data_IF_272506297883
#
_entry.id   IF_272506297883
#
_cell.length_a   1.000
_cell.length_b   1.000
_cell.length_c   1.000
_cell.angle_alpha   90.00
_cell.angle_beta   90.00
_cell.angle_gamma   90.00
#
_symmetry.space_group_name_H-M   'P 1'
#
loop_
_entity.id
_entity.type
_entity.pdbx_description
1 polymer ?
#
# COMPACT_ATOMS: atom_id res chain seq x y z
N UNK A 1 -10.54 2.04 -29.43
CA UNK A 1 -11.13 2.97 -28.06
C UNK A 1 -10.88 2.42 -26.96
N UNK A 2 -10.52 1.06 -27.07
CA UNK A 2 -10.00 0.20 -26.19
C UNK A 2 -8.61 0.44 -25.59
N UNK A 3 -7.65 0.19 -27.04
CA UNK A 3 -6.19 0.69 -26.67
C UNK A 3 -5.68 2.47 -26.10
N UNK A 4 -6.98 3.20 -26.54
CA UNK A 4 -6.66 4.60 -26.05
C UNK A 4 -6.88 4.98 -25.05
N UNK A 5 -7.71 3.91 -23.70
CA UNK A 5 -8.35 3.39 -22.32
C UNK A 5 -7.01 3.39 -21.97
N UNK A 6 -6.37 2.28 -22.13
CA UNK A 6 -5.43 1.60 -21.16
C UNK A 6 -3.98 2.75 -21.64
N UNK A 7 -3.60 2.90 -22.64
CA UNK A 7 -2.67 4.26 -22.94
C UNK A 7 -3.04 5.25 -21.93
N UNK A 8 -4.10 5.75 -21.70
CA UNK A 8 -4.23 7.29 -21.05
C UNK A 8 -4.23 6.90 -19.43
N UNK A 9 -4.83 5.52 -18.63
CA UNK A 9 -4.60 4.96 -17.58
C UNK A 9 -3.27 4.52 -17.22
N UNK A 10 -2.27 3.63 -17.61
CA UNK A 10 -0.53 3.94 -17.40
C UNK A 10 -0.01 5.36 -17.47
N UNK A 11 -0.38 6.08 -18.58
CA UNK A 11 -0.27 7.85 -18.41
C UNK A 11 -0.22 7.95 -16.52
N UNK A 12 -1.39 8.46 -16.15
CA UNK A 12 -1.97 8.74 -15.55
C UNK A 12 -1.48 7.82 -14.15
N UNK A 13 -1.28 6.74 -13.94
CA UNK A 13 -0.19 6.06 -13.10
C UNK A 13 1.31 6.32 -12.77
N UNK A 14 1.58 6.51 -14.16
CA UNK A 14 2.73 6.91 -13.80
C UNK A 14 3.26 8.25 -13.54
N UNK A 15 1.88 9.62 -14.08
CA UNK A 15 2.11 10.49 -13.41
C UNK A 15 2.11 10.70 -12.08
N UNK A 16 1.31 10.09 -11.60
CA UNK A 16 1.00 9.92 -10.04
C UNK A 16 2.29 9.74 -9.30
N UNK A 17 3.01 8.40 -9.66
CA UNK A 17 4.32 8.44 -9.12
C UNK A 17 5.69 9.31 -9.46
N UNK A 18 5.31 10.00 -10.96
CA UNK A 18 6.16 11.09 -10.82
C UNK A 18 6.04 12.29 -9.79
N UNK A 19 4.96 12.74 -9.69
CA UNK A 19 4.73 13.54 -8.98
C UNK A 19 4.73 13.14 -7.58
N UNK A 20 4.54 12.02 -6.91
CA UNK A 20 4.98 11.13 -5.52
C UNK A 20 7.01 11.73 -5.74
N UNK A 21 7.42 11.12 -6.84
CA UNK A 21 9.19 11.67 -6.86
C UNK A 21 9.49 13.26 -6.92
N UNK A 22 8.28 14.01 -7.31
CA UNK A 22 8.82 15.34 -7.26
C UNK A 22 8.32 16.08 -5.64
N UNK A 23 7.21 15.28 -5.25
CA UNK A 23 6.86 15.73 -4.04
C UNK A 23 7.81 14.88 -2.64
N UNK A 24 8.35 13.99 -3.12
CA UNK A 24 9.78 13.63 -1.75
C UNK A 24 10.65 14.48 -2.38
N UNK A 25 11.18 14.88 -3.32
CA UNK A 25 12.10 15.30 -3.86
C UNK A 25 12.49 17.05 -2.62
N UNK A 26 11.44 17.60 -3.18
CA UNK A 26 11.03 19.02 -2.82
C UNK A 26 10.88 18.59 -1.06
N UNK A 27 10.42 17.90 -0.81
CA UNK A 27 10.26 17.34 1.03
C UNK A 27 11.62 17.04 1.43
N UNK A 28 12.46 16.37 1.48
CA UNK A 28 13.34 15.94 1.26
C UNK A 28 14.61 16.99 1.14
N UNK A 29 14.68 17.91 0.43
CA UNK A 29 15.17 19.16 -0.22
C UNK A 29 15.14 20.13 0.79
N UNK A 30 13.75 20.62 1.57
CA UNK A 30 13.44 21.59 2.46
C UNK A 30 13.68 21.06 3.60
N UNK A 31 13.78 19.87 4.39
CA UNK A 31 14.41 18.95 5.20
C UNK A 31 15.92 19.14 5.84
N UNK A 32 16.45 18.93 4.43
CA UNK A 32 17.90 18.81 4.35
C UNK A 32 18.48 20.42 4.39
N UNK A 33 17.29 21.18 3.74
CA UNK A 33 18.10 22.29 3.48
C UNK A 33 17.80 23.65 4.93
N UNK A 34 16.73 23.80 5.88
CA UNK A 34 16.58 23.73 6.73
C UNK A 34 17.54 23.32 8.36
N UNK A 35 18.32 22.17 7.61
CA UNK A 35 19.30 21.35 8.63
C UNK A 35 20.26 21.95 8.79
N UNK A 36 21.04 22.01 7.40
CA UNK A 36 22.02 22.68 6.84
C UNK A 36 21.95 24.03 7.44
N UNK A 37 21.26 24.99 6.94
CA UNK A 37 20.85 26.24 8.08
C UNK A 37 21.26 26.32 9.53
N UNK A 38 21.06 25.50 10.44
CA UNK A 38 21.33 24.98 11.53
C UNK A 38 22.48 24.46 11.91
N UNK A 39 23.20 24.22 10.71
CA UNK A 39 25.03 23.82 10.98
C UNK A 39 25.14 22.28 11.14
N UNK A 40 23.92 21.20 10.59
CA UNK A 40 23.58 19.75 11.33
C UNK A 40 24.50 19.43 10.11
N UNK A 41 25.22 18.26 10.78
CA UNK A 41 26.00 17.29 9.96
C UNK A 41 25.11 16.51 9.10
N UNK A 42 25.24 15.72 7.55
CA UNK A 42 24.86 15.10 6.88
C UNK A 42 24.48 14.12 7.55
N UNK A 43 24.71 12.91 8.65
CA UNK A 43 24.42 12.00 9.27
C UNK A 43 23.30 12.36 10.06
N UNK A 44 23.01 13.64 10.46
CA UNK A 44 21.69 13.52 11.59
C UNK A 44 20.66 13.97 10.78
N UNK A 45 20.83 14.79 9.51
CA UNK A 45 19.51 15.01 8.30
C UNK A 45 19.24 13.77 7.97
N UNK A 46 20.23 12.52 7.66
CA UNK A 46 19.64 11.08 7.10
C UNK A 46 19.07 10.47 8.26
N UNK A 47 19.27 10.44 9.69
CA UNK A 47 18.67 9.87 10.64
C UNK A 47 17.53 10.75 10.95
N UNK A 48 17.35 11.86 11.06
CA UNK A 48 15.63 13.08 10.81
C UNK A 48 14.92 12.50 9.95
N UNK A 49 15.40 12.33 8.52
CA UNK A 49 14.68 12.04 7.04
C UNK A 49 14.19 9.95 7.70
N UNK A 50 15.57 9.18 8.56
CA UNK A 50 14.98 8.00 8.20
C UNK A 50 13.58 7.87 9.59
N UNK A 51 13.70 8.90 10.59
CA UNK A 51 13.10 8.66 11.82
C UNK A 51 11.24 9.58 11.60
N UNK A 52 11.61 10.04 10.42
CA UNK A 52 10.21 10.75 10.06
C UNK A 52 9.95 10.29 9.10
N UNK A 53 10.40 8.72 8.42
CA UNK A 53 9.88 8.54 7.27
C UNK A 53 9.10 8.25 6.62
N UNK A 54 7.80 7.43 7.35
CA UNK A 54 6.19 7.50 7.52
C UNK A 54 5.98 8.92 6.98
N UNK A 55 5.83 9.48 8.09
CA UNK A 55 5.57 11.34 8.23
C UNK A 55 5.47 11.68 6.60
N UNK A 56 6.87 11.24 5.91
CA UNK A 56 7.27 12.14 4.61
C UNK A 56 6.59 10.74 3.86
N UNK A 57 6.55 10.01 3.89
CA UNK A 57 6.13 8.76 2.56
C UNK A 57 4.61 9.02 2.60
N UNK A 58 3.99 9.20 3.66
CA UNK A 58 2.44 10.23 4.05
C UNK A 58 2.12 11.29 3.14
N UNK A 59 2.67 12.40 3.43
CA UNK A 59 2.66 13.93 3.06
C UNK A 59 2.82 13.53 1.56
N UNK A 60 3.66 12.80 1.11
CA UNK A 60 3.98 12.41 -0.24
C UNK A 60 2.66 12.14 -1.34
N UNK A 61 2.33 10.72 -0.74
CA UNK A 61 1.07 9.79 -1.36
C UNK A 61 0.31 10.72 -1.22
N UNK A 62 -0.52 11.76 -0.57
CA UNK A 62 -1.14 12.05 0.25
C UNK A 62 -1.46 13.29 -1.36
N UNK A 63 0.10 14.15 -0.86
CA UNK A 63 -0.48 15.36 -2.22
C UNK A 63 -0.55 14.55 -3.61
N UNK A 64 0.34 13.79 -3.89
CA UNK A 64 0.16 13.03 -5.33
C UNK A 64 -0.98 12.82 -5.61
N UNK A 65 -1.54 11.96 -4.50
CA UNK A 65 -3.10 11.59 -4.85
C UNK A 65 -3.99 12.65 -5.04
N UNK A 66 -3.69 13.79 -4.22
CA UNK A 66 -5.02 15.23 -3.98
C UNK A 66 -4.49 15.42 -5.63
N UNK A 67 -3.40 15.65 -5.94
CA UNK A 67 -3.33 16.57 -7.21
C UNK A 67 -3.92 15.62 -8.22
N UNK A 68 -3.65 14.40 -8.82
CA UNK A 68 -3.77 13.08 -9.52
C UNK A 68 -5.28 13.42 -9.78
N UNK A 69 -6.04 12.96 -8.39
CA UNK A 69 -7.42 13.36 -8.42
C UNK A 69 -7.86 14.09 -8.65
N UNK A 70 -7.60 15.49 -8.72
CA UNK A 70 -8.63 16.60 -9.26
C UNK A 70 -7.90 16.76 -10.76
N UNK A 71 -7.10 16.16 -11.64
CA UNK A 71 -6.41 15.90 -12.51
C UNK A 71 -7.68 15.08 -13.44
N UNK A 72 -7.79 13.53 -12.55
CA UNK A 72 -8.83 12.89 -13.00
C UNK A 72 -10.05 13.13 -13.17
N UNK A 73 -11.01 13.93 -12.63
CA UNK A 73 -11.77 14.67 -12.12
C UNK A 73 -12.39 15.84 -13.07
N UNK A 74 -11.15 16.48 -13.61
CA UNK A 74 -11.68 17.25 -14.80
C UNK A 74 -12.85 17.33 -15.67
N UNK A 75 -13.07 16.11 -15.94
CA UNK A 75 -14.09 15.43 -16.91
C UNK A 75 -14.92 15.26 -16.46
N UNK A 76 -15.24 14.82 -15.58
CA UNK A 76 -16.28 14.40 -14.39
C UNK A 76 -17.30 15.14 -14.02
N UNK A 77 -18.70 15.00 -14.52
CA UNK A 77 -20.15 15.75 -14.66
C UNK A 77 -21.00 15.92 -12.82
N UNK A 78 -19.92 15.09 -12.19
CA UNK A 78 -20.09 15.01 -10.76
C UNK A 78 -19.09 16.52 -9.69
N UNK A 79 -20.03 17.26 -9.12
CA UNK A 79 -19.82 18.08 -8.36
C UNK A 79 -19.00 17.52 -7.33
N UNK A 80 -18.55 16.52 -6.40
CA UNK A 80 -18.22 15.46 -5.47
C UNK A 80 -17.22 14.75 -6.05
N UNK A 81 -16.55 14.23 -7.02
CA UNK A 81 -15.90 13.60 -7.39
C UNK A 81 -15.77 12.08 -6.48
N UNK A 82 -14.85 12.75 -5.33
CA UNK A 82 -14.33 11.51 -4.71
C UNK A 82 -15.33 10.77 -3.65
N UNK A 83 -16.08 11.45 -3.01
CA UNK A 83 -16.78 11.28 -2.60
C UNK A 83 -17.87 10.74 -3.19
N UNK A 84 -18.34 10.28 -4.47
CA UNK A 84 -18.50 9.68 -5.15
C UNK A 84 -18.08 8.65 -5.80
N UNK A 85 -16.70 8.46 -5.84
CA UNK A 85 -15.64 7.23 -6.02
C UNK A 85 -15.57 6.45 -4.77
N UNK A 86 -15.77 6.90 -3.37
CA UNK A 86 -16.36 6.34 -2.18
C UNK A 86 -16.92 5.80 -2.00
N UNK A 87 -18.63 6.28 -2.50
CA UNK A 87 -19.59 5.51 -2.23
C UNK A 87 -20.08 4.35 -3.08
N UNK A 88 -19.82 4.60 -4.48
CA UNK A 88 -19.77 3.68 -5.78
C UNK A 88 -19.10 2.81 -5.53
N UNK A 89 -18.05 2.51 -5.18
CA UNK A 89 -17.05 1.51 -4.61
C UNK A 89 -17.11 1.10 -3.12
N UNK A 90 -17.78 1.25 -2.36
CA UNK A 90 -17.97 0.93 -1.32
C UNK A 90 -19.10 -0.21 -1.38
N UNK A 91 -18.82 -1.66 -0.60
CA UNK A 91 -19.30 -2.82 -0.72
C UNK A 91 -19.08 -2.94 0.91
N UNK A 92 -20.05 -3.53 1.52
CA UNK A 92 -19.83 -4.16 3.21
C UNK A 92 -18.90 -5.42 2.55
N UNK A 93 -18.02 -5.62 3.86
CA UNK A 93 -16.58 -6.81 3.65
C UNK A 93 -17.73 -8.01 4.20
N UNK A 94 -17.54 -8.62 3.08
CA UNK A 94 -18.34 -10.36 3.84
C UNK A 94 -17.94 -11.06 4.75
N UNK A 95 -18.99 -11.60 5.18
CA UNK A 95 -17.98 -12.18 6.73
C UNK A 95 -16.93 -13.29 6.35
N UNK A 96 -16.78 -13.53 5.30
CA UNK A 96 -15.75 -14.69 4.53
C UNK A 96 -14.31 -14.37 4.76
N UNK A 97 -14.37 -13.13 4.53
CA UNK A 97 -13.26 -12.05 4.33
C UNK A 97 -12.35 -12.03 5.67
N UNK A 98 -13.58 -11.94 6.75
CA UNK A 98 -13.21 -12.23 8.33
C UNK A 98 -11.90 -13.57 8.47
N UNK A 99 -12.66 -14.71 7.81
CA UNK A 99 -11.80 -15.58 7.91
C UNK A 99 -10.87 -15.61 7.25
N UNK A 100 -10.64 -15.50 6.16
CA UNK A 100 -9.42 -15.01 5.28
C UNK A 100 -8.71 -13.76 6.03
N UNK A 101 -8.81 -12.89 7.03
CA UNK A 101 -7.70 -11.87 7.45
C UNK A 101 -7.40 -12.97 9.06
N UNK A 102 -8.12 -13.74 9.61
CA UNK A 102 -7.98 -14.36 10.57
C UNK A 102 -6.64 -15.66 10.22
N UNK A 103 -6.90 -16.12 9.11
CA UNK A 103 -5.72 -17.13 8.76
C UNK A 103 -4.96 -17.05 7.85
N UNK A 104 -4.45 -15.12 7.23
CA UNK A 104 -3.84 -14.65 6.93
C UNK A 104 -2.76 -14.44 8.23
N UNK A 105 -3.45 -13.97 9.49
CA UNK A 105 -2.96 -13.41 10.25
C UNK A 105 -2.13 -14.33 10.96
N UNK A 106 -2.48 -15.21 11.19
CA UNK A 106 -2.36 -16.65 11.78
C UNK A 106 -1.08 -17.27 10.90
N UNK A 107 -1.34 -17.30 9.69
CA UNK A 107 -0.12 -18.12 8.81
C UNK A 107 1.34 -16.78 9.16
N UNK A 108 0.81 -15.79 9.12
CA UNK A 108 1.96 -14.55 9.54
C UNK A 108 2.67 -15.47 11.05
N UNK A 109 1.96 -14.80 11.79
CA UNK A 109 2.03 -15.10 13.18
C UNK A 109 3.08 -16.19 13.23
N UNK A 110 2.70 -17.34 12.93
CA UNK A 110 3.15 -18.90 13.09
C UNK A 110 4.21 -18.88 12.13
N UNK A 111 4.57 -17.86 11.26
CA UNK A 111 5.74 -18.06 10.15
C UNK A 111 6.69 -17.05 10.56
N UNK A 112 6.34 -16.03 11.86
CA UNK A 112 7.62 -15.14 11.91
C UNK A 112 8.27 -15.67 13.00
N UNK A 113 7.26 -16.63 13.76
CA UNK A 113 8.17 -16.89 15.27
C UNK A 113 8.64 -15.50 16.47
N UNK A 114 7.48 -15.00 16.07
CA UNK A 114 7.75 -13.45 17.07
C UNK A 114 8.44 -13.67 18.43
N UNK A 115 9.77 -12.94 18.61
CA UNK A 115 10.14 -12.81 19.58
C UNK A 115 10.57 -11.22 20.51
N UNK A 116 10.25 -11.12 21.39
CA UNK A 116 10.34 -9.76 22.21
C UNK A 116 11.35 -8.94 21.52
N UNK A 117 11.07 -7.78 21.16
CA UNK A 117 12.51 -6.97 20.43
C UNK A 117 13.17 -6.02 22.01
N UNK A 118 13.64 -6.56 22.92
CA UNK A 118 14.51 -5.93 23.65
C UNK A 118 15.73 -4.75 23.57
N UNK A 119 15.94 -4.37 21.76
CA UNK A 119 16.34 -3.21 21.58
C UNK A 119 15.32 -2.34 21.72
N UNK A 120 15.94 -1.03 22.69
CA UNK A 120 15.75 0.06 22.67
C UNK A 120 14.60 0.69 21.68
N UNK A 121 13.44 0.86 21.82
CA UNK A 121 12.78 1.06 20.37
C UNK A 121 11.10 0.57 20.46
N UNK A 122 10.84 -0.18 21.65
CA UNK A 122 9.41 -0.42 21.48
C UNK A 122 8.13 0.87 22.03
N UNK A 123 7.88 1.45 21.26
CA UNK A 123 7.44 2.83 21.13
C UNK A 123 6.06 2.67 20.79
N UNK A 124 5.04 2.74 21.38
CA UNK A 124 3.50 2.72 20.66
C UNK A 124 2.93 3.56 20.10
N UNK A 125 3.92 4.82 20.20
CA UNK A 125 3.63 5.62 19.34
C UNK A 125 4.41 5.50 17.58
N UNK A 126 5.39 4.84 17.84
CA UNK A 126 5.90 4.70 16.10
C UNK A 126 5.23 3.83 15.54
N UNK A 127 4.94 2.75 16.44
CA UNK A 127 4.20 1.13 16.39
C UNK A 127 2.53 1.82 14.91
N UNK A 128 2.43 3.08 15.81
CA UNK A 128 0.64 3.78 15.52
C UNK A 128 0.78 4.24 14.51
N UNK A 129 2.43 4.83 14.31
CA UNK A 129 2.12 6.01 13.24
C UNK A 129 2.87 4.92 12.07
N UNK A 130 3.81 3.60 11.89
CA UNK A 130 3.73 2.28 11.12
C UNK A 130 2.35 1.98 10.88
N UNK A 131 1.64 1.40 11.74
CA UNK A 131 0.13 1.06 11.24
C UNK A 131 -0.60 1.84 10.16
N UNK A 132 -0.57 3.49 10.64
CA UNK A 132 -1.24 4.30 9.72
C UNK A 132 -0.63 4.37 8.76
N UNK A 133 0.84 4.70 8.71
CA UNK A 133 1.43 4.79 7.56
C UNK A 133 1.68 3.77 6.79
N UNK A 134 1.66 2.38 6.48
CA UNK A 134 1.48 1.64 5.95
C UNK A 134 0.07 1.51 5.40
N UNK A 135 -1.38 1.28 6.10
CA UNK A 135 -2.40 1.98 5.87
C UNK A 135 -2.74 2.73 5.23
N UNK A 136 -2.17 4.04 5.22
CA UNK A 136 -2.49 4.98 4.01
C UNK A 136 -1.92 4.81 2.78
N UNK A 137 -0.53 4.22 2.68
CA UNK A 137 0.28 4.12 2.00
C UNK A 137 -0.40 3.07 0.38
N UNK A 138 -0.86 1.57 1.12
CA UNK A 138 -1.22 0.63 0.68
C UNK A 138 -3.14 1.20 0.17
N UNK A 139 -3.49 1.62 0.99
CA UNK A 139 -4.86 1.94 0.66
C UNK A 139 -5.55 3.33 -0.30
N UNK A 140 -4.18 3.96 -0.65
CA UNK A 140 -3.97 5.60 -1.64
C UNK A 140 -3.74 4.97 -3.28
N UNK A 141 -2.99 4.04 -3.05
CA UNK A 141 -2.77 3.33 -4.21
C UNK A 141 -3.76 2.10 -4.41
N UNK A 142 -4.74 2.02 -3.52
CA UNK A 142 -5.99 0.83 -3.97
C UNK A 142 -6.74 2.31 -4.75
N UNK A 143 -7.32 3.42 -4.16
CA UNK A 143 -8.44 4.41 -4.59
C UNK A 143 -7.85 5.23 -5.60
N UNK A 144 -6.35 5.10 -5.80
CA UNK A 144 -5.92 6.08 -7.24
C UNK A 144 -6.07 5.30 -8.15
N UNK A 145 -5.91 3.50 -8.16
CA UNK A 145 -6.39 2.93 -9.14
C UNK A 145 -7.72 2.43 -9.34
N UNK A 146 -8.41 2.52 -8.23
CA UNK A 146 -10.03 2.48 -8.85
C UNK A 146 -10.78 3.76 -9.07
N UNK A 147 -10.38 5.18 -8.87
CA UNK A 147 -11.10 6.28 -9.61
C UNK A 147 -10.01 6.28 -11.11
N UNK A 148 -9.02 6.40 -11.65
CA UNK A 148 -8.74 5.82 -12.42
C UNK A 148 -9.15 5.13 -13.33
N UNK A 149 -9.67 3.60 -13.00
CA UNK A 149 -10.70 2.71 -13.49
C UNK A 149 -12.00 2.77 -13.82
N UNK A 150 -12.64 4.02 -12.95
CA UNK A 150 -13.99 4.75 -12.98
C UNK A 150 -14.20 5.57 -14.45
N UNK A 151 -12.90 6.02 -14.45
CA UNK A 151 -13.00 7.30 -15.28
C UNK A 151 -12.50 7.06 -16.76
N UNK A 152 -11.60 5.76 -16.83
CA UNK A 152 -10.55 5.36 -17.96
C UNK A 152 -11.46 3.94 -18.67
N UNK A 153 -12.18 3.53 -17.83
CA UNK A 153 -12.72 2.15 -18.47
C UNK A 153 -11.86 0.87 -18.27
N UNK A 154 -11.16 0.83 -17.80
CA UNK A 154 -9.93 -0.38 -17.75
C UNK A 154 -10.32 -1.88 -17.08
N UNK A 155 -10.86 -2.57 -18.47
CA UNK A 155 -11.78 -4.01 -17.70
C UNK A 155 -10.39 -5.09 -17.63
N UNK A 156 -10.33 -5.21 -16.41
CA UNK A 156 -9.11 -6.09 -15.34
C UNK A 156 -9.53 -7.56 -16.34
N UNK A 157 -10.30 -7.94 -16.23
CA UNK A 157 -10.91 -9.12 -16.74
C UNK A 157 -10.52 -9.20 -17.84
N UNK A 158 -10.11 -8.91 -18.82
CA UNK A 158 -9.82 -9.24 -20.06
C UNK A 158 -8.17 -9.22 -20.21
N UNK A 159 -7.06 -8.57 -19.15
CA UNK A 159 -6.28 -9.17 -18.91
C UNK A 159 -5.76 -9.41 -17.40
N UNK A 160 -5.67 -10.79 -16.96
CA UNK A 160 -5.46 -11.33 -15.68
C UNK A 160 -4.29 -11.18 -15.22
N UNK A 161 -3.30 -10.46 -16.28
CA UNK A 161 -1.56 -10.20 -15.66
C UNK A 161 -1.83 -8.79 -15.63
N UNK A 162 -2.60 -8.03 -15.36
CA UNK A 162 -2.57 -6.57 -15.32
C UNK A 162 -2.46 -6.68 -13.94
N UNK A 163 -3.35 -7.06 -12.89
CA UNK A 163 -2.70 -6.79 -11.31
C UNK A 163 -1.23 -7.30 -11.19
N UNK A 164 -0.29 -8.39 -11.76
CA UNK A 164 0.13 -8.80 -11.34
C UNK A 164 1.71 -7.28 -12.06
N UNK A 165 1.46 -6.83 -13.12
CA UNK A 165 2.04 -5.91 -13.80
C UNK A 165 1.84 -4.73 -13.00
N UNK A 166 0.93 -4.52 -12.35
CA UNK A 166 0.67 -3.08 -11.47
C UNK A 166 1.25 -3.27 -10.13
N UNK A 167 1.36 -4.58 -9.36
CA UNK A 167 1.93 -4.79 -8.36
C UNK A 167 3.22 -4.48 -8.46
N UNK A 168 3.92 -5.16 -9.34
CA UNK A 168 5.41 -4.94 -9.73
C UNK A 168 5.65 -3.56 -9.94
N UNK A 169 5.16 -2.72 -10.85
CA UNK A 169 5.21 -1.38 -10.72
C UNK A 169 4.78 -0.77 -9.60
N UNK A 170 3.84 -0.72 -8.51
CA UNK A 170 3.93 -0.17 -7.34
C UNK A 170 5.08 -0.23 -6.89
N UNK A 171 5.35 -1.71 -6.51
CA UNK A 171 6.44 -2.22 -5.66
C UNK A 171 7.66 -1.52 -5.85
N UNK A 172 8.07 -1.29 -7.14
CA UNK A 172 9.00 -0.91 -8.16
C UNK A 172 9.05 0.70 -7.56
N UNK A 173 8.06 1.40 -8.08
CA UNK A 173 8.38 2.32 -7.92
C UNK A 173 8.09 3.20 -6.35
N UNK A 174 7.79 2.27 -5.61
CA UNK A 174 7.62 2.82 -4.30
C UNK A 174 9.43 2.21 -3.31
N UNK A 175 10.18 1.41 -3.41
CA UNK A 175 11.66 1.11 -3.90
C UNK A 175 12.36 2.31 -4.40
N UNK A 176 11.79 2.67 -5.57
CA UNK A 176 12.58 3.86 -6.38
C UNK A 176 12.83 4.87 -5.32
N UNK A 177 11.79 5.36 -4.86
CA UNK A 177 11.03 6.91 -4.09
C UNK A 177 11.45 6.73 -3.09
N UNK A 178 12.01 5.90 -2.35
CA UNK A 178 11.91 5.96 -1.02
C UNK A 178 12.86 5.40 -0.51
N UNK A 179 14.24 5.71 -1.17
CA UNK A 179 15.56 4.93 -0.69
C UNK A 179 15.91 5.02 0.56
N UNK A 180 15.16 5.56 1.55
CA UNK A 180 15.91 5.67 2.97
C UNK A 180 14.84 4.46 3.47
N UNK A 181 13.77 3.79 3.21
CA UNK A 181 13.52 2.73 3.49
C UNK A 181 13.97 1.66 3.58
N UNK A 182 14.29 1.12 4.76
CA UNK A 182 14.80 -0.46 4.61
C UNK A 182 14.81 -1.78 4.74
N UNK A 183 13.47 -1.98 4.15
CA UNK A 183 12.76 -3.29 3.95
C UNK A 183 12.13 -3.77 2.76
N UNK A 184 11.87 -2.55 1.73
CA UNK A 184 11.32 -2.51 0.46
C UNK A 184 11.74 -4.49 -0.30
N UNK A 185 11.49 -5.29 0.56
CA UNK A 185 12.19 -6.19 -0.19
C UNK A 185 10.53 -6.94 -1.20
N UNK A 186 10.98 -7.90 -1.25
CA UNK A 186 10.28 -8.79 -2.78
C UNK A 186 8.59 -9.28 -1.79
N UNK A 187 8.66 -9.26 -0.25
CA UNK A 187 7.44 -9.27 0.57
C UNK A 187 6.76 -8.43 -0.06
N UNK A 188 6.91 -7.04 0.37
CA UNK A 188 6.27 -6.04 -0.41
C UNK A 188 5.69 -6.27 -1.62
N UNK A 189 6.14 -6.88 -2.94
CA UNK A 189 5.42 -6.48 -4.27
C UNK A 189 4.05 -7.86 -3.49
N UNK A 190 4.41 -9.33 -3.14
CA UNK A 190 2.83 -10.03 -2.72
C UNK A 190 2.15 -9.63 -1.91
N UNK A 191 2.45 -8.70 -0.89
CA UNK A 191 1.12 -7.83 0.09
C UNK A 191 0.86 -6.82 -0.98
N UNK A 192 1.48 -5.95 -2.09
CA UNK A 192 0.57 -5.51 -3.25
C UNK A 192 -0.57 -5.94 -3.97
N UNK A 193 0.12 -7.26 -4.31
CA UNK A 193 -0.32 -8.67 -5.23
C UNK A 193 -1.86 -8.68 -5.09
N UNK A 194 -1.46 -9.33 -3.12
CA UNK A 194 -3.01 -9.54 -2.51
C UNK A 194 -3.55 -8.32 -2.66
N UNK A 195 -3.15 -7.21 -2.38
CA UNK A 195 -4.01 -5.77 -2.52
C UNK A 195 -5.12 -5.39 -2.94
N UNK A 196 -4.16 -5.97 -4.10
CA UNK A 196 -4.79 -4.78 -5.69
C UNK A 196 -5.88 -6.48 -6.12
N UNK A 197 -5.57 -7.42 -5.86
CA UNK A 197 -6.17 -8.54 -6.59
C UNK A 197 -7.83 -8.49 -5.71
N UNK A 198 -7.83 -8.24 -4.05
CA UNK A 198 -8.74 -7.89 -3.41
C UNK A 198 -9.55 -6.71 -4.11
N UNK A 199 -9.12 -5.86 -3.76
CA UNK A 199 -9.59 -4.63 -4.85
C UNK A 199 -10.39 -4.56 -6.33
N UNK A 200 -9.64 -5.57 -7.29
CA UNK A 200 -9.82 -5.54 -8.49
C UNK A 200 -11.28 -6.60 -9.09
N UNK A 201 -10.72 -7.56 -8.22
CA UNK A 201 -11.43 -9.12 -8.56
C UNK A 201 -12.95 -9.31 -8.53
N UNK A 202 -13.66 -9.60 -9.00
CA UNK A 202 -15.07 -9.60 -8.59
C UNK A 202 -15.95 -8.21 -8.90
N UNK A 203 -15.65 -7.02 -8.20
CA UNK A 203 -16.33 -6.00 -7.99
C UNK A 203 -15.44 -4.79 -7.57
N UNK A 204 -15.15 -3.92 -8.41
CA UNK A 204 -14.27 -2.81 -7.68
C UNK A 204 -14.88 -2.36 -6.41
N UNK A 205 -14.06 -2.62 -5.13
CA UNK A 205 -14.53 -2.65 -4.26
C UNK A 205 -12.96 -2.00 -3.09
N UNK A 206 -13.22 -1.28 -2.61
CA UNK A 206 -12.35 -0.91 -1.78
C UNK A 206 -12.14 -1.46 -0.08
N UNK A 207 -13.00 -1.66 0.38
CA UNK A 207 -13.68 -1.95 1.85
C UNK A 207 -12.93 -2.82 1.72
N UNK A 208 -13.06 -4.20 1.15
CA UNK A 208 -12.33 -5.32 1.04
C UNK A 208 -10.27 -5.45 1.53
N UNK A 209 -9.99 -4.29 0.60
CA UNK A 209 -8.54 -4.58 0.90
C UNK A 209 -8.26 -3.20 2.07
N UNK A 210 -8.75 -2.67 2.27
CA UNK A 210 -9.02 -1.67 3.44
C UNK A 210 -9.15 -2.67 4.60
N UNK A 211 -10.28 -3.28 5.00
CA UNK A 211 -10.07 -4.69 5.96
C UNK A 211 -9.14 -5.37 6.06
N UNK A 212 -8.73 -5.91 5.14
CA UNK A 212 -7.54 -6.62 5.20
C UNK A 212 -6.01 -6.07 5.09
N UNK A 213 -5.87 -4.55 5.03
CA UNK A 213 -5.23 -3.99 5.06
C UNK A 213 -4.91 -3.73 6.77
N UNK A 214 -6.06 -3.37 7.43
CA UNK A 214 -5.89 -2.74 8.72
C UNK A 214 -5.93 -3.82 10.13
N UNK A 215 -6.41 -5.25 9.60
CA UNK A 215 -6.46 -6.88 10.64
C UNK A 215 -5.28 -7.16 10.09
N UNK A 216 -4.87 -7.09 9.28
CA UNK A 216 -3.53 -8.19 8.79
C UNK A 216 -2.07 -7.63 8.35
N UNK A 217 -2.41 -6.54 7.51
CA UNK A 217 -0.48 -6.19 6.89
C UNK A 217 -0.68 -4.98 7.99
N UNK A 218 -1.37 -4.24 8.41
CA UNK A 218 -0.53 -2.76 9.39
C UNK A 218 -0.74 -3.26 10.96
N UNK A 219 -0.90 -4.10 11.47
CA UNK A 219 -0.67 -4.94 12.54
C UNK A 219 1.04 -6.12 12.63
N UNK A 220 0.67 -6.54 11.28
CA UNK A 220 2.05 -7.11 11.51
C UNK A 220 3.12 -6.01 11.01
N UNK A 221 3.29 -5.23 10.58
CA UNK A 221 3.69 -3.74 10.15
C UNK A 221 4.39 -3.26 11.49
N UNK A 222 3.38 -2.92 12.85
CA UNK A 222 3.79 -2.57 13.35
C UNK A 222 3.83 -3.24 14.96
N UNK A 223 3.80 -4.51 14.93
CA UNK A 223 4.23 -5.31 15.61
C UNK A 223 4.82 -6.00 15.56
N UNK A 224 5.16 -6.37 14.76
CA UNK A 224 6.24 -7.89 14.31
C UNK A 224 7.34 -7.34 13.27
N UNK A 225 7.08 -6.15 12.59
CA UNK A 225 8.41 -5.82 12.34
C UNK A 225 8.62 -5.69 10.77
N UNK A 226 7.18 -6.11 10.10
CA UNK A 226 7.14 -6.25 8.52
C UNK A 226 7.23 -4.95 7.59
N UNK A 227 7.36 -3.62 8.71
CA UNK A 227 7.54 -2.38 8.42
C UNK A 227 8.38 -2.01 7.09
N UNK A 228 7.97 -1.56 6.05
CA UNK A 228 8.92 -1.22 5.12
C UNK A 228 9.94 -0.05 4.60
N UNK A 229 9.58 0.89 5.79
CA UNK A 229 10.44 2.11 6.33
C UNK A 229 11.08 1.61 7.35
N UNK A 230 10.76 1.48 8.54
CA UNK A 230 11.66 1.17 9.68
C UNK A 230 12.25 -0.53 10.00
N UNK A 231 11.05 -1.08 9.22
CA UNK A 231 11.94 -2.56 9.36
C UNK A 231 11.50 -2.80 10.90
N UNK A 232 12.19 -3.51 11.94
CA UNK A 232 11.79 -4.30 13.21
C UNK A 232 12.56 -3.35 14.09
N UNK A 233 12.86 -1.95 13.89
CA UNK A 233 13.58 -1.31 14.96
C UNK A 233 12.29 -0.50 15.64
N UNK A 234 11.44 -0.70 15.29
CA UNK A 234 9.80 -0.06 16.12
C UNK A 234 9.23 -0.76 16.66
N UNK A 235 9.51 -1.95 15.69
CA UNK A 235 8.21 -2.99 16.43
C UNK A 235 8.26 -3.58 17.98
N UNK A 236 7.44 -4.41 18.34
CA UNK A 236 7.35 -4.54 19.52
C UNK A 236 7.71 -5.88 19.54
N UNK A 237 7.53 -6.87 18.86
CA UNK A 237 8.03 -8.14 18.53
C UNK A 237 8.94 -8.00 17.22
N UNK A 238 10.42 -8.87 17.26
CA UNK A 238 11.35 -8.92 16.16
C UNK A 238 11.00 -11.03 15.31
N UNK A 239 11.22 -10.98 14.26
CA UNK A 239 11.02 -12.17 13.72
C UNK A 239 12.33 -12.91 13.71
N UNK A 240 12.39 -13.84 14.36
CA UNK A 240 13.24 -14.49 14.83
C UNK A 240 13.81 -15.63 13.41
N UNK A 241 12.94 -15.83 12.63
CA UNK A 241 13.04 -16.33 11.05
C UNK A 241 13.30 -15.19 10.06
N UNK A 242 13.97 -15.24 9.55
CA UNK A 242 13.60 -14.10 7.88
C UNK A 242 12.33 -14.72 7.51
N UNK A 243 11.39 -13.66 7.80
CA UNK A 243 9.94 -13.74 7.01
C UNK A 243 9.55 -13.98 5.79
N UNK A 244 9.88 -15.72 5.44
CA UNK A 244 10.70 -15.89 3.55
C UNK A 244 9.53 -15.14 3.01
N UNK A 245 10.36 -14.62 1.50
CA UNK A 245 9.21 -14.28 0.56
C UNK A 245 8.10 -15.66 0.65
N UNK A 246 8.23 -16.52 0.92
CA UNK A 246 7.33 -17.92 0.24
C UNK A 246 5.99 -17.81 1.20
N UNK A 247 6.11 -17.25 2.03
CA UNK A 247 5.04 -16.83 3.61
C UNK A 247 4.26 -15.63 3.16
N UNK A 248 4.43 -14.57 2.32
CA UNK A 248 3.71 -13.55 1.53
C UNK A 248 3.17 -14.32 0.35
N UNK A 249 3.97 -15.25 -0.46
CA UNK A 249 3.67 -15.52 -1.47
C UNK A 249 1.92 -16.64 -0.94
N UNK A 250 2.22 -17.36 -0.15
CA UNK A 250 0.99 -18.06 0.47
C UNK A 250 -0.14 -17.32 0.99
N UNK A 251 0.12 -16.26 1.34
CA UNK A 251 -0.88 -15.17 1.78
C UNK A 251 -1.43 -14.72 0.69
N UNK A 252 -0.78 -14.59 -0.72
CA UNK A 252 -1.32 -14.29 -1.84
C UNK A 252 -2.21 -15.32 -2.44
N UNK A 253 -1.47 -16.63 -2.43
CA UNK A 253 -2.27 -17.85 -2.81
C UNK A 253 -3.76 -17.68 -2.38
N UNK A 254 -3.47 -17.32 -1.37
CA UNK A 254 -4.90 -17.63 -0.16
C UNK A 254 -5.78 -17.08 -0.31
N UNK A 255 -5.55 -15.62 -0.98
CA UNK A 255 -6.60 -14.13 -1.59
C UNK A 255 -6.77 -14.36 -2.55
N UNK A 256 -6.08 -15.31 -3.26
CA UNK A 256 -6.06 -15.80 -4.72
C UNK A 256 -7.31 -16.91 -4.91
N UNK A 257 -7.15 -17.95 -3.49
CA UNK A 257 -8.31 -19.16 -3.52
C UNK A 257 -9.53 -18.66 -2.70
N UNK A 258 -9.39 -17.70 -1.51
CA UNK A 258 -10.48 -16.86 -1.47
C UNK A 258 -11.43 -16.39 -2.50
N UNK A 259 -10.58 -15.57 -3.38
CA UNK A 259 -11.29 -14.71 -4.41
C UNK A 259 -11.72 -15.81 -5.82
N UNK A 260 -11.10 -17.26 -6.09
CA UNK A 260 -11.51 -17.86 -6.51
C UNK A 260 -12.96 -18.75 -6.07
N UNK A 261 -12.69 -19.02 -4.92
CA UNK A 261 -14.23 -19.68 -4.77
C UNK A 261 -15.16 -18.59 -4.07
N UNK A 262 -15.20 -17.19 -3.88
CA UNK A 262 -16.07 -15.84 -4.01
C UNK A 262 -17.13 -16.13 -5.41
N UNK A 263 -16.15 -16.07 -6.51
CA UNK A 263 -16.57 -16.16 -7.73
C UNK A 263 -17.15 -17.33 -7.88
N UNK A 264 -16.77 -18.38 -7.82
CA UNK A 264 -17.85 -19.38 -8.17
C UNK A 264 -18.92 -19.36 -7.19
N UNK A 265 -19.07 -19.12 -5.46
CA UNK A 265 -20.32 -19.03 -5.34
C UNK A 265 -21.32 -18.11 -5.62
N UNK A 266 -20.72 -16.51 -6.42
CA UNK A 266 -21.47 -15.39 -6.69
C UNK A 266 -22.29 -16.03 -8.09
N UNK A 267 -21.99 -17.13 -9.12
CA UNK A 267 -22.33 -17.52 -10.43
C UNK A 267 -23.29 -18.14 -10.22
N UNK A 268 -23.33 -19.01 -8.74
CA UNK A 268 -24.49 -20.50 -8.38
C UNK A 268 -25.66 -19.24 -7.50
N UNK A 269 -25.51 -17.89 -7.55
CA UNK A 269 -26.74 -17.79 -6.53
C UNK A 269 -27.14 -16.13 -7.54
#
# INVERSE_FOLDING_TARGET
>A
MKLQGFSRFSSAVLAYYLLCGLFQLVTVSLISFFHFLLDHKLGVIEDWVFDKGWEIVVLVKVCAFYVVQKFVHLPSQSRQPFRDLILETWKKPSRNLFALCVAAFLICIFSASPVTNFHQGANIFKALISYTGISVLLLLDVLMLLSLRLHFGFGIWENRFSVLVLALLFWLANKILFPFALAFGAHIFFIHLAVLQLALWGRDNWSDPAFFIGFVIAPMAALVGIDPVWGDRFSMLSSTSDLHVATYAAIWLLCSGFIWWRAKTEQIA
#
